data_IF_806001663137
#
_entry.id   IF_806001663137
#
_cell.length_a   1.000
_cell.length_b   1.000
_cell.length_c   1.000
_cell.angle_alpha   90.00
_cell.angle_beta   90.00
_cell.angle_gamma   90.00
#
_symmetry.space_group_name_H-M   'P 1'
#
loop_
_entity.id
_entity.type
_entity.pdbx_description
1 polymer ?
#
# COMPACT_ATOMS: atom_id res chain seq x y z
N UNK A 1 -16.63 38.19 10.94
CA UNK A 1 -15.34 38.05 11.57
C UNK A 1 -14.87 36.99 11.81
N UNK A 2 -13.57 37.03 11.67
CA UNK A 2 -12.76 36.05 11.41
C UNK A 2 -12.65 34.83 13.00
N UNK A 3 -12.69 33.38 12.46
CA UNK A 3 -12.38 33.19 13.92
C UNK A 3 -11.26 31.71 13.89
N UNK A 4 -11.10 31.20 14.43
CA UNK A 4 -10.45 30.14 14.54
C UNK A 4 -10.69 29.30 16.16
N UNK A 5 -11.47 27.80 15.07
CA UNK A 5 -11.65 26.98 16.44
C UNK A 5 -10.48 25.75 16.41
N UNK A 6 -10.12 25.47 17.81
CA UNK A 6 -8.76 24.58 17.91
C UNK A 6 -9.39 23.50 18.71
N UNK A 7 -9.04 22.21 17.87
CA UNK A 7 -9.43 20.66 18.17
C UNK A 7 -8.45 20.07 18.27
N UNK A 8 -8.11 19.61 19.66
CA UNK A 8 -6.87 18.37 19.57
C UNK A 8 -7.18 17.20 19.74
N UNK A 9 -6.94 16.62 18.65
CA UNK A 9 -7.01 14.78 18.68
C UNK A 9 -6.20 13.98 18.52
N UNK A 10 -6.06 12.98 19.57
CA UNK A 10 -5.46 11.87 19.57
C UNK A 10 -5.89 10.54 18.54
N UNK A 11 -5.23 10.35 17.70
CA UNK A 11 -5.58 9.58 16.55
C UNK A 11 -4.31 8.56 16.74
N UNK A 12 -4.65 6.93 17.72
CA UNK A 12 -3.98 6.15 18.09
C UNK A 12 -2.86 6.65 19.29
N UNK A 13 -1.67 6.80 18.24
CA UNK A 13 -0.63 7.46 19.51
C UNK A 13 0.41 8.98 18.49
N UNK A 14 -0.84 9.16 17.68
CA UNK A 14 -0.33 10.70 17.09
C UNK A 14 -1.15 11.62 17.21
N UNK A 15 -0.51 12.94 17.82
CA UNK A 15 -1.88 13.73 17.89
C UNK A 15 -1.51 14.90 16.67
N UNK A 16 -2.79 15.23 16.33
CA UNK A 16 -3.55 16.01 15.51
C UNK A 16 -3.77 17.50 16.19
N UNK A 17 -3.49 18.28 15.67
CA UNK A 17 -4.35 19.67 15.91
C UNK A 17 -5.25 20.24 15.13
N UNK A 18 -6.00 20.13 15.21
CA UNK A 18 -7.53 20.64 13.92
C UNK A 18 -7.34 22.70 13.87
N UNK A 19 -7.16 23.42 12.93
CA UNK A 19 -8.19 24.00 12.99
C UNK A 19 -8.99 24.88 11.99
N UNK A 20 -9.91 25.16 12.56
CA UNK A 20 -11.28 25.37 12.04
C UNK A 20 -11.27 26.43 11.70
N UNK A 21 -10.95 26.86 10.37
CA UNK A 21 -11.18 28.48 9.69
C UNK A 21 -12.53 29.12 9.40
N UNK A 22 -12.93 30.05 10.30
CA UNK A 22 -14.30 30.62 9.70
C UNK A 22 -14.20 31.80 9.48
N UNK A 23 -15.10 32.62 8.33
CA UNK A 23 -14.85 33.71 7.94
C UNK A 23 -13.47 33.71 7.00
N UNK A 24 -13.27 35.51 6.34
CA UNK A 24 -12.57 35.43 5.07
C UNK A 24 -10.87 36.18 6.14
N UNK A 25 -9.90 34.88 5.57
CA UNK A 25 -8.20 35.49 5.62
C UNK A 25 -8.37 36.46 4.80
N UNK A 26 -8.00 37.82 5.46
CA UNK A 26 -7.89 38.98 5.46
C UNK A 26 -7.00 40.06 6.00
N UNK A 27 -6.46 41.06 5.59
CA UNK A 27 -5.63 42.09 6.83
C UNK A 27 -6.07 42.35 7.72
N UNK A 28 -7.99 42.78 7.12
CA UNK A 28 -8.51 43.03 7.99
C UNK A 28 -8.98 42.33 9.22
N UNK A 29 -9.04 41.32 9.31
CA UNK A 29 -9.22 40.40 10.06
C UNK A 29 -8.60 39.11 10.88
N UNK A 30 -7.23 38.98 9.84
CA UNK A 30 -5.88 38.68 10.60
C UNK A 30 -5.19 39.55 11.71
N UNK A 31 -5.70 40.62 11.83
CA UNK A 31 -4.27 41.50 12.55
C UNK A 31 -5.30 41.39 13.72
N UNK A 32 -6.84 40.79 14.04
CA UNK A 32 -7.55 40.70 14.97
C UNK A 32 -7.40 39.09 15.58
N UNK A 33 -6.65 38.28 15.07
CA UNK A 33 -6.44 36.95 15.71
C UNK A 33 -6.18 36.67 17.16
N UNK A 34 -5.88 36.40 17.55
CA UNK A 34 -5.24 35.60 18.70
C UNK A 34 -4.07 34.95 18.32
N UNK A 35 -2.52 34.45 18.49
CA UNK A 35 -1.66 34.11 18.51
C UNK A 35 -2.10 32.88 18.69
N UNK A 36 -1.91 32.11 17.59
CA UNK A 36 -2.24 30.84 17.04
C UNK A 36 -1.00 29.29 18.10
N UNK A 37 -2.01 29.25 19.81
CA UNK A 37 -2.03 28.26 20.34
C UNK A 37 -1.58 26.80 20.37
N UNK A 38 -0.88 26.37 19.50
CA UNK A 38 -0.55 24.88 19.41
C UNK A 38 0.10 24.08 20.25
N UNK A 39 -0.56 23.37 20.60
CA UNK A 39 -0.13 22.24 21.81
C UNK A 39 1.58 21.81 21.59
N UNK A 40 2.30 21.49 22.63
CA UNK A 40 3.37 20.90 22.37
C UNK A 40 3.40 19.64 21.65
N UNK A 41 4.13 18.81 21.38
CA UNK A 41 4.49 17.52 20.35
C UNK A 41 3.09 17.16 19.74
N UNK A 42 2.90 17.79 18.79
CA UNK A 42 1.82 17.63 18.18
C UNK A 42 2.55 16.67 16.22
N UNK A 43 1.68 15.99 15.93
CA UNK A 43 2.48 15.50 14.23
C UNK A 43 1.83 15.70 13.84
N UNK A 44 0.34 16.18 13.39
CA UNK A 44 0.13 16.33 12.34
C UNK A 44 -0.88 18.01 12.97
N UNK A 45 -0.68 18.96 11.83
CA UNK A 45 -1.39 20.26 11.97
C UNK A 45 -2.12 20.43 10.55
N UNK A 46 -3.30 20.48 11.20
CA UNK A 46 -4.58 20.61 9.68
C UNK A 46 -5.49 21.90 10.09
N UNK A 47 -5.34 22.57 9.13
CA UNK A 47 -6.45 23.58 8.75
C UNK A 47 -7.50 23.29 7.88
N UNK A 48 -8.83 23.11 8.87
CA UNK A 48 -10.01 23.48 8.04
C UNK A 48 -10.58 24.37 6.83
N UNK A 49 -10.95 24.82 6.02
CA UNK A 49 -11.30 25.73 4.95
C UNK A 49 -12.75 25.86 4.51
N UNK A 50 -13.30 24.95 5.31
CA UNK A 50 -15.20 24.51 4.78
C UNK A 50 -15.65 25.80 5.20
N UNK A 51 -15.40 26.46 5.92
CA UNK A 51 -16.17 27.88 5.98
C UNK A 51 -15.29 29.21 5.39
N UNK A 52 -14.44 29.30 4.82
CA UNK A 52 -13.46 30.17 4.08
C UNK A 52 -13.67 30.46 2.89
N UNK A 53 -14.61 32.00 3.19
CA UNK A 53 -14.86 32.79 1.85
C UNK A 53 -13.96 32.36 0.93
N UNK A 54 -13.15 33.43 1.04
CA UNK A 54 -11.67 33.97 0.60
C UNK A 54 -10.65 34.26 0.94
N UNK A 55 -9.43 34.37 1.03
CA UNK A 55 -8.13 34.82 1.36
C UNK A 55 -7.55 35.71 0.40
N UNK A 56 -6.78 36.84 1.11
CA UNK A 56 -6.02 38.05 0.07
C UNK A 56 -4.84 37.66 0.41
N UNK A 57 -3.81 38.94 -0.15
CA UNK A 57 -2.36 38.80 0.53
C UNK A 57 -2.04 38.46 2.00
N UNK A 58 -2.68 39.10 2.57
CA UNK A 58 -2.76 38.84 3.92
C UNK A 58 -2.97 37.58 4.38
N UNK A 59 -3.75 36.95 3.83
CA UNK A 59 -4.23 35.77 4.30
C UNK A 59 -3.20 34.52 4.28
N UNK A 60 -2.63 34.86 2.71
CA UNK A 60 -1.18 34.11 2.01
C UNK A 60 -0.16 33.82 3.42
N UNK A 61 0.44 35.74 3.68
CA UNK A 61 1.43 35.66 4.87
C UNK A 61 1.11 34.84 5.66
N UNK A 62 -0.19 35.55 6.13
CA UNK A 62 -0.47 34.13 7.60
C UNK A 62 -0.62 32.69 7.46
N UNK A 63 -0.77 32.37 6.43
CA UNK A 63 -0.50 30.69 5.38
C UNK A 63 0.99 30.12 5.75
N UNK A 64 1.52 31.11 5.10
CA UNK A 64 3.43 31.09 5.36
C UNK A 64 3.90 30.75 6.54
N UNK A 65 3.84 31.96 7.40
CA UNK A 65 4.46 32.30 8.39
C UNK A 65 3.50 30.67 9.28
N UNK A 66 2.55 30.61 9.71
CA UNK A 66 2.29 29.52 10.26
C UNK A 66 2.66 28.24 9.71
N UNK A 67 2.79 28.05 8.25
CA UNK A 67 3.29 26.77 7.84
C UNK A 67 5.18 26.59 8.37
N UNK A 68 5.87 27.94 7.97
CA UNK A 68 7.41 27.83 8.72
C UNK A 68 7.32 27.36 9.82
N UNK A 69 6.89 28.11 10.81
CA UNK A 69 6.55 27.81 12.15
C UNK A 69 6.76 26.68 12.51
N UNK A 70 5.58 25.90 12.07
CA UNK A 70 4.72 24.40 12.44
C UNK A 70 5.57 23.15 11.64
N UNK A 71 6.13 23.69 10.56
CA UNK A 71 6.52 22.46 10.04
C UNK A 71 8.28 21.97 10.22
N UNK A 72 8.28 22.33 11.47
CA UNK A 72 9.79 21.88 11.97
C UNK A 72 9.40 20.79 13.25
N UNK A 73 7.91 20.92 13.17
CA UNK A 73 7.52 19.96 14.58
C UNK A 73 6.20 19.11 14.18
N UNK A 74 5.57 19.39 13.25
CA UNK A 74 4.14 18.39 12.45
C UNK A 74 4.83 18.89 10.92
N UNK A 75 3.72 17.83 10.33
CA UNK A 75 3.18 17.91 8.85
C UNK A 75 2.09 18.45 8.96
N UNK A 76 1.66 19.50 7.68
CA UNK A 76 1.02 20.28 7.48
C UNK A 76 -0.05 19.97 6.28
N UNK A 77 -1.31 20.12 6.99
CA UNK A 77 -2.33 19.66 5.71
C UNK A 77 -3.30 20.88 5.65
N UNK A 78 -3.93 20.83 4.69
CA UNK A 78 -5.27 21.40 4.90
C UNK A 78 -6.85 20.56 4.26
N UNK A 79 -7.37 20.81 4.51
CA UNK A 79 -8.91 20.12 3.93
C UNK A 79 -9.97 21.45 4.11
N UNK A 80 -11.16 20.46 2.64
CA UNK A 80 -12.09 21.58 2.08
C UNK A 80 -11.90 23.09 1.55
N UNK A 81 -10.50 22.61 0.86
CA UNK A 81 -10.59 23.99 0.17
C UNK A 81 -11.46 24.18 -1.25
N UNK A 82 -12.43 25.41 -1.12
CA UNK A 82 -12.96 25.63 -2.58
C UNK A 82 -12.12 25.74 -3.84
N UNK A 83 -12.49 25.33 -4.94
CA UNK A 83 -11.58 25.09 -6.47
C UNK A 83 -10.94 26.50 -6.48
N UNK A 84 -11.82 27.57 -6.16
CA UNK A 84 -10.58 29.08 -6.09
C UNK A 84 -9.36 29.25 -4.92
N UNK A 85 -9.63 28.88 -4.09
CA UNK A 85 -8.79 28.64 -2.98
C UNK A 85 -7.53 27.85 -3.48
N UNK A 86 -7.78 26.59 -3.65
CA UNK A 86 -7.01 25.40 -4.69
C UNK A 86 -6.05 26.08 -5.50
N UNK A 87 -6.80 26.89 -6.77
CA UNK A 87 -6.19 27.92 -7.69
C UNK A 87 -4.77 28.45 -6.73
N UNK A 88 -5.26 29.54 -6.20
CA UNK A 88 -4.19 30.55 -5.58
C UNK A 88 -3.53 30.01 -4.88
N UNK A 89 -3.59 28.10 -4.31
CA UNK A 89 -2.48 27.48 -3.70
C UNK A 89 -1.55 26.92 -4.88
N UNK A 90 -2.41 26.11 -5.57
CA UNK A 90 -1.57 26.15 -6.65
C UNK A 90 -0.27 27.36 -7.31
N UNK A 91 -1.25 28.69 -7.56
CA UNK A 91 -0.29 29.46 -8.19
C UNK A 91 1.25 29.94 -7.25
N UNK A 92 0.65 30.30 -6.28
CA UNK A 92 2.02 31.09 -5.07
C UNK A 92 2.82 29.91 -4.53
N UNK A 93 2.14 28.34 -5.01
CA UNK A 93 3.37 27.76 -3.96
C UNK A 93 3.32 27.24 -2.66
N UNK A 94 1.53 27.35 -2.09
CA UNK A 94 1.44 27.15 -0.83
C UNK A 94 1.15 25.68 -1.12
N UNK A 95 1.07 24.58 -1.71
CA UNK A 95 1.14 23.46 -2.14
C UNK A 95 2.43 22.38 -1.62
N UNK A 96 3.42 23.34 -1.80
CA UNK A 96 4.91 22.92 -1.31
C UNK A 96 4.98 22.84 0.36
N UNK A 97 4.06 23.53 0.88
CA UNK A 97 4.13 23.96 2.33
C UNK A 97 2.74 22.94 3.10
N UNK A 98 1.57 23.10 2.46
CA UNK A 98 0.59 22.52 2.94
C UNK A 98 0.32 21.34 1.82
N UNK A 99 -0.26 19.85 2.49
CA UNK A 99 -0.54 18.72 1.99
C UNK A 99 -1.96 18.98 1.46
N UNK A 100 -2.58 19.05 0.06
CA UNK A 100 -4.21 19.52 0.51
C UNK A 100 -4.90 18.00 0.46
N UNK A 101 -5.87 17.51 1.49
CA UNK A 101 -6.77 16.38 1.57
C UNK A 101 -8.46 17.11 1.40
N UNK A 102 -9.01 16.32 0.83
CA UNK A 102 -10.36 16.23 1.02
C UNK A 102 -10.86 15.96 2.73
N UNK A 103 -10.77 15.44 2.86
CA UNK A 103 -11.32 15.01 4.68
C UNK A 103 -10.26 14.52 5.69
N UNK A 104 -10.45 14.35 6.86
CA UNK A 104 -9.50 14.10 7.97
C UNK A 104 -9.62 12.52 7.60
N UNK A 105 -10.80 12.09 7.49
CA UNK A 105 -10.04 10.35 7.40
C UNK A 105 -8.71 10.16 6.43
N UNK A 106 -8.40 11.13 5.06
CA UNK A 106 -7.76 10.99 4.21
C UNK A 106 -6.31 11.45 4.66
N UNK A 107 -6.09 12.34 5.96
CA UNK A 107 -4.95 12.64 6.88
C UNK A 107 -4.75 11.26 8.06
N UNK A 108 -5.85 10.90 7.94
CA UNK A 108 -5.76 9.69 9.47
C UNK A 108 -5.62 8.30 8.79
N UNK A 109 -5.94 7.73 8.30
CA UNK A 109 -6.02 6.76 7.02
C UNK A 109 -5.84 5.71 8.19
N UNK A 110 -7.28 5.29 8.35
CA UNK A 110 -7.45 4.37 9.61
C UNK A 110 -8.36 3.72 8.48
N UNK A 111 -7.54 2.31 8.66
CA UNK A 111 -8.18 1.04 8.29
C UNK A 111 -9.78 1.25 8.07
N UNK A 112 -10.64 0.56 7.35
CA UNK A 112 -12.06 1.08 7.54
C UNK A 112 -12.46 0.03 8.60
N UNK A 113 -13.09 0.33 10.13
CA UNK A 113 -13.69 0.11 11.08
C UNK A 113 -14.64 -1.32 10.75
N UNK A 114 -14.79 -2.76 11.04
CA UNK A 114 -15.32 -3.78 10.78
C UNK A 114 -16.57 -3.23 10.99
N UNK A 115 -17.69 -3.18 9.63
CA UNK A 115 -18.75 -3.19 9.82
C UNK A 115 -19.87 -4.30 10.26
N UNK A 116 -20.01 -3.77 11.65
CA UNK A 116 -20.66 -5.17 12.23
C UNK A 116 -22.30 -5.62 12.00
N UNK A 117 -22.95 -4.31 10.69
CA UNK A 117 -24.04 -4.29 10.78
C UNK A 117 -24.57 -5.58 9.56
N UNK A 118 -23.21 -6.02 8.88
CA UNK A 118 -23.48 -6.92 7.84
C UNK A 118 -23.17 -8.69 8.36
N UNK A 119 -22.65 -8.47 9.78
CA UNK A 119 -22.59 -9.56 10.31
C UNK A 119 -23.50 -10.53 10.78
N UNK A 120 -23.83 -12.11 10.70
CA UNK A 120 -24.29 -13.05 11.48
C UNK A 120 -23.92 -13.46 12.74
N UNK A 121 -24.35 -14.49 13.15
CA UNK A 121 -23.92 -14.93 14.49
C UNK A 121 -22.93 -15.93 14.49
N UNK A 122 -22.82 -16.86 13.56
CA UNK A 122 -21.35 -17.42 13.19
C UNK A 122 -20.22 -16.04 12.88
N UNK A 123 -20.32 -15.09 12.04
CA UNK A 123 -19.53 -14.11 11.39
C UNK A 123 -18.65 -13.78 13.24
N UNK A 124 -19.59 -13.82 13.82
CA UNK A 124 -19.58 -12.82 14.77
C UNK A 124 -18.55 -13.53 15.82
N UNK A 125 -18.76 -14.94 15.99
CA UNK A 125 -18.00 -16.49 16.33
C UNK A 125 -17.24 -16.37 15.68
N UNK A 126 -16.64 -16.62 14.49
CA UNK A 126 -15.28 -16.39 13.49
C UNK A 126 -14.56 -14.92 14.07
N UNK A 127 -15.07 -14.40 14.36
CA UNK A 127 -14.12 -12.49 14.38
C UNK A 127 -13.61 -12.83 15.83
N UNK A 128 -14.18 -13.55 16.74
CA UNK A 128 -13.70 -13.61 18.28
C UNK A 128 -12.88 -14.33 18.22
N UNK A 129 -13.15 -15.32 17.59
CA UNK A 129 -11.42 -16.83 17.08
C UNK A 129 -10.55 -15.92 16.36
N UNK A 130 -10.43 -15.04 15.59
CA UNK A 130 -9.80 -14.20 14.91
C UNK A 130 -8.84 -13.36 15.51
N UNK A 131 -9.45 -12.44 15.87
CA UNK A 131 -9.35 -11.70 17.27
C UNK A 131 -8.24 -12.21 18.58
N UNK A 132 -8.73 -13.38 18.86
CA UNK A 132 -7.88 -14.23 20.17
C UNK A 132 -6.58 -15.07 19.50
N UNK A 133 -6.52 -14.97 18.03
CA UNK A 133 -5.42 -15.78 17.44
C UNK A 133 -4.37 -14.56 17.07
N UNK A 134 -4.85 -13.29 16.95
CA UNK A 134 -4.31 -11.81 16.85
C UNK A 134 -3.36 -11.38 18.17
N UNK A 135 -4.44 -11.89 18.95
CA UNK A 135 -3.97 -11.11 19.92
C UNK A 135 -2.75 -12.05 21.01
N UNK A 136 -2.84 -13.20 20.92
CA UNK A 136 -1.91 -14.25 20.92
C UNK A 136 -0.93 -13.77 19.97
N UNK A 137 0.69 -14.41 20.25
CA UNK A 137 1.40 -14.49 18.82
C UNK A 137 0.89 -14.89 17.84
N UNK A 138 0.94 -13.81 16.89
CA UNK A 138 0.50 -14.09 15.67
C UNK A 138 1.51 -14.88 15.46
N UNK A 139 0.95 -16.56 14.69
CA UNK A 139 1.95 -17.35 14.23
C UNK A 139 1.78 -16.54 12.52
N UNK A 140 3.08 -15.94 12.63
CA UNK A 140 3.33 -15.83 10.57
C UNK A 140 3.48 -17.18 10.48
N UNK A 141 3.48 -17.56 9.37
CA UNK A 141 4.30 -18.95 8.76
C UNK A 141 5.38 -18.74 9.39
N UNK A 142 6.02 -19.49 9.44
CA UNK A 142 7.30 -19.80 9.77
C UNK A 142 7.95 -20.21 8.22
N UNK A 143 9.28 -19.18 8.12
CA UNK A 143 9.73 -19.32 6.33
C UNK A 143 10.43 -20.28 6.92
N UNK A 144 10.26 -21.03 5.78
CA UNK A 144 11.02 -22.57 5.76
C UNK A 144 12.59 -22.02 5.50
N UNK A 145 13.50 -23.06 6.25
CA UNK A 145 15.19 -22.80 6.91
C UNK A 145 15.33 -22.45 5.18
N UNK A 146 14.88 -23.21 4.02
CA UNK A 146 15.50 -22.83 2.47
C UNK A 146 15.25 -20.92 2.19
N UNK A 147 13.99 -20.64 2.89
CA UNK A 147 13.55 -19.10 2.55
C UNK A 147 14.62 -18.14 3.27
N UNK A 148 14.75 -18.38 4.99
CA UNK A 148 15.55 -17.90 5.67
C UNK A 148 17.35 -17.92 4.88
N UNK A 149 17.79 -19.06 4.95
CA UNK A 149 19.34 -19.20 3.91
C UNK A 149 19.30 -18.41 3.07
N UNK A 150 18.13 -18.14 1.86
CA UNK A 150 18.41 -17.82 0.49
C UNK A 150 18.31 -16.22 0.97
N UNK A 151 17.64 -15.59 2.33
CA UNK A 151 17.39 -14.18 2.41
C UNK A 151 18.84 -13.69 2.79
N UNK A 152 19.82 -14.66 3.99
CA UNK A 152 21.10 -14.44 4.40
C UNK A 152 21.58 -14.30 3.17
N UNK A 153 21.92 -15.07 2.04
CA UNK A 153 22.73 -15.80 1.10
C UNK A 153 22.53 -14.16 -0.26
N UNK A 154 21.03 -14.02 -0.15
CA UNK A 154 20.83 -12.51 -1.22
C UNK A 154 21.40 -11.43 -0.45
N UNK A 155 21.24 -11.25 0.60
CA UNK A 155 21.81 -9.93 1.66
C UNK A 155 23.10 -9.44 1.75
N UNK A 156 24.05 -11.03 1.84
CA UNK A 156 25.43 -10.82 1.42
C UNK A 156 26.23 -10.83 0.36
N UNK A 157 26.66 -9.18 -0.09
CA UNK A 157 26.96 -8.63 -1.62
C UNK A 157 28.36 -9.91 -2.11
N UNK A 158 29.03 -10.16 -1.57
CA UNK A 158 29.92 -11.04 -1.31
C UNK A 158 29.58 -12.61 -2.13
N UNK A 159 27.98 -12.89 -1.26
CA UNK A 159 27.87 -14.55 -1.53
C UNK A 159 27.92 -14.56 -2.71
N UNK A 160 28.48 -16.36 -2.87
CA UNK A 160 28.36 -16.94 -4.30
C UNK A 160 27.30 -16.95 -5.21
N UNK A 161 27.15 -16.69 -6.08
CA UNK A 161 26.02 -17.18 -6.86
C UNK A 161 25.70 -18.65 -7.12
N UNK A 162 26.82 -19.65 -6.96
CA UNK A 162 26.58 -20.96 -7.16
C UNK A 162 25.67 -21.52 -5.84
N UNK A 163 25.79 -20.95 -4.30
CA UNK A 163 24.85 -21.37 -3.64
C UNK A 163 23.74 -20.72 -3.35
N UNK A 164 23.61 -19.65 -3.75
CA UNK A 164 21.82 -19.41 -4.08
C UNK A 164 21.34 -20.68 -5.15
N UNK A 165 22.15 -20.70 -6.23
CA UNK A 165 22.06 -21.72 -7.03
C UNK A 165 21.38 -22.56 -6.75
N UNK A 166 22.74 -23.43 -5.88
CA UNK A 166 22.31 -25.01 -5.02
C UNK A 166 21.09 -24.60 -4.08
N UNK A 167 20.78 -23.41 -3.30
CA UNK A 167 19.85 -23.50 -2.55
C UNK A 167 18.22 -23.51 -2.93
N UNK A 168 18.30 -23.03 -4.42
CA UNK A 168 17.03 -22.76 -5.72
C UNK A 168 16.74 -24.15 -5.86
N UNK A 169 17.82 -24.30 -6.67
CA UNK A 169 17.30 -25.87 -6.98
C UNK A 169 17.22 -27.33 -6.28
N UNK A 170 17.62 -27.08 -4.73
CA UNK A 170 16.63 -28.42 -3.83
C UNK A 170 15.39 -27.70 -3.69
N UNK A 171 14.79 -27.02 -4.17
CA UNK A 171 13.65 -26.36 -4.02
C UNK A 171 12.77 -26.29 -4.84
N UNK A 172 11.78 -27.45 -5.97
CA UNK A 172 11.34 -27.37 -6.63
C UNK A 172 9.84 -26.39 -6.92
N UNK A 173 9.73 -25.58 -6.16
CA UNK A 173 8.59 -24.72 -5.88
C UNK A 173 9.40 -23.20 -6.31
N UNK A 174 10.21 -22.77 -5.27
CA UNK A 174 11.31 -22.03 -5.77
C UNK A 174 11.72 -21.81 -7.07
N UNK A 175 12.29 -22.69 -7.76
CA UNK A 175 12.52 -23.37 -8.78
C UNK A 175 11.74 -22.81 -9.45
N UNK A 176 10.54 -23.22 -9.58
CA UNK A 176 9.61 -22.91 -11.00
C UNK A 176 9.19 -21.73 -11.20
N UNK A 177 8.85 -21.29 -10.08
CA UNK A 177 8.31 -19.47 -10.31
C UNK A 177 9.40 -18.67 -9.88
N UNK A 178 10.82 -19.02 -9.71
CA UNK A 178 12.28 -18.34 -10.25
C UNK A 178 12.09 -18.78 -11.85
N UNK A 179 11.95 -19.63 -12.51
CA UNK A 179 11.81 -20.02 -14.02
C UNK A 179 10.74 -19.34 -14.49
N UNK A 180 9.51 -19.63 -13.96
CA UNK A 180 8.39 -18.67 -14.79
C UNK A 180 8.37 -17.08 -14.34
N UNK A 181 9.33 -16.78 -13.82
CA UNK A 181 9.24 -15.02 -13.41
C UNK A 181 10.52 -14.43 -14.44
N UNK A 182 11.51 -15.05 -14.35
CA UNK A 182 12.15 -15.11 -15.61
C UNK A 182 12.18 -15.29 -17.23
N UNK A 183 10.74 -15.90 -17.40
CA UNK A 183 10.66 -15.75 -18.52
C UNK A 183 9.00 -15.25 -19.12
N UNK A 184 8.89 -14.52 -17.56
CA UNK A 184 7.59 -13.54 -17.81
C UNK A 184 7.86 -12.76 -18.73
N UNK A 185 6.44 -12.14 -19.52
CA UNK A 185 6.56 -10.99 -20.76
C UNK A 185 7.40 -9.61 -20.02
N UNK A 186 7.56 -9.49 -18.48
CA UNK A 186 8.00 -7.62 -18.14
C UNK A 186 10.00 -8.55 -17.94
N UNK A 187 10.23 -9.45 -18.22
CA UNK A 187 11.88 -9.92 -18.01
C UNK A 187 12.59 -10.82 -19.10
N UNK A 188 11.24 -11.46 -20.31
CA UNK A 188 11.67 -12.29 -21.36
C UNK A 188 12.98 -11.74 -21.89
N UNK A 189 13.89 -11.98 -22.18
CA UNK A 189 14.67 -11.90 -23.30
C UNK A 189 15.03 -12.21 -24.70
N UNK A 190 15.78 -12.53 -25.66
CA UNK A 190 15.23 -12.73 -26.70
C UNK A 190 15.48 -14.87 -26.78
N UNK A 191 15.67 -15.15 -25.57
CA UNK A 191 15.93 -16.81 -25.64
C UNK A 191 15.41 -16.53 -24.17
N UNK A 192 14.30 -18.19 -24.00
CA UNK A 192 14.12 -18.73 -22.75
C UNK A 192 15.26 -19.03 -21.70
N UNK A 193 14.66 -18.64 -20.65
CA UNK A 193 15.99 -18.68 -19.50
C UNK A 193 15.20 -20.69 -19.22
N UNK A 194 16.65 -21.32 -18.63
CA UNK A 194 15.97 -22.87 -18.63
C UNK A 194 17.03 -23.02 -17.40
N UNK A 195 17.58 -22.66 -17.07
CA UNK A 195 18.21 -22.76 -15.73
C UNK A 195 18.08 -21.65 -14.71
N UNK A 196 18.25 -22.09 -13.31
CA UNK A 196 18.15 -21.12 -12.41
C UNK A 196 19.21 -20.32 -12.20
N UNK A 197 20.74 -20.63 -12.47
CA UNK A 197 21.56 -19.30 -12.72
C UNK A 197 21.03 -18.48 -13.83
N UNK A 198 20.74 -19.13 -15.30
CA UNK A 198 20.00 -18.10 -15.94
C UNK A 198 19.43 -17.00 -15.69
N UNK A 199 18.04 -17.65 -14.62
CA UNK A 199 17.22 -16.82 -14.10
C UNK A 199 17.66 -15.74 -12.74
N UNK A 200 18.83 -16.45 -12.15
CA UNK A 200 19.19 -15.07 -10.85
C UNK A 200 19.78 -13.94 -12.19
N UNK A 201 20.85 -14.42 -13.27
CA UNK A 201 21.57 -13.39 -13.94
C UNK A 201 20.25 -12.72 -14.34
N UNK A 202 19.67 -13.37 -15.05
CA UNK A 202 18.28 -12.06 -15.40
C UNK A 202 17.52 -11.25 -14.78
N UNK A 203 17.13 -11.98 -13.52
CA UNK A 203 16.20 -11.29 -12.22
C UNK A 203 17.45 -10.63 -11.28
N UNK A 204 18.58 -10.64 -11.19
CA UNK A 204 19.34 -10.07 -10.41
C UNK A 204 19.25 -10.36 -8.91
N UNK A 205 19.96 -10.36 -7.95
CA UNK A 205 19.81 -10.57 -6.79
C UNK A 205 18.72 -9.88 -5.88
N UNK A 206 18.90 -8.87 -5.91
CA UNK A 206 17.58 -8.01 -5.44
C UNK A 206 16.39 -8.25 -5.72
N UNK A 207 16.03 -8.71 -7.14
CA UNK A 207 14.76 -9.55 -7.36
C UNK A 207 14.47 -10.55 -6.64
N UNK A 208 15.44 -11.70 -6.92
CA UNK A 208 15.34 -12.87 -6.49
C UNK A 208 15.43 -13.17 -4.64
N UNK A 209 15.74 -12.03 -3.86
CA UNK A 209 15.61 -11.92 -2.84
C UNK A 209 14.12 -11.36 -2.27
N UNK A 210 13.53 -10.66 -2.74
CA UNK A 210 11.73 -10.31 -2.64
C UNK A 210 11.15 -11.11 -3.25
N UNK A 211 11.32 -12.14 -4.15
CA UNK A 211 10.46 -13.28 -4.94
C UNK A 211 10.73 -14.34 -3.97
N UNK A 212 11.88 -14.99 -3.56
CA UNK A 212 11.75 -15.98 -2.07
C UNK A 212 11.08 -15.35 -1.00
N UNK A 213 10.71 -14.21 -0.58
CA UNK A 213 10.33 -13.78 0.30
C UNK A 213 8.64 -14.32 0.48
N UNK A 214 8.25 -13.56 -0.97
CA UNK A 214 6.86 -13.77 -1.49
C UNK A 214 6.17 -15.18 -1.21
N UNK A 215 7.54 -16.00 -2.27
CA UNK A 215 7.20 -17.51 -2.56
C UNK A 215 7.01 -18.48 -1.38
N UNK A 216 8.06 -17.89 0.06
CA UNK A 216 7.66 -18.29 1.12
C UNK A 216 6.12 -18.43 1.63
N UNK A 217 5.65 -17.14 1.59
CA UNK A 217 4.36 -17.03 2.06
C UNK A 217 3.14 -17.53 1.17
N UNK A 218 3.68 -17.58 0.12
CA UNK A 218 2.40 -18.45 -0.89
C UNK A 218 2.29 -19.85 -0.61
N UNK A 219 3.97 -20.63 -0.37
CA UNK A 219 3.67 -22.14 -0.20
C UNK A 219 3.38 -22.64 1.51
N UNK A 220 3.30 -21.26 2.40
CA UNK A 220 3.09 -21.54 3.65
C UNK A 220 1.57 -21.99 3.70
N UNK A 221 0.87 -20.94 3.04
CA UNK A 221 -0.62 -20.43 3.23
C UNK A 221 -1.57 -21.20 2.10
N UNK A 222 -0.38 -22.15 0.89
CA UNK A 222 -1.37 -22.94 -0.20
C UNK A 222 -1.23 -24.29 0.35
N UNK A 223 -2.63 -24.90 1.05
CA UNK A 223 -2.41 -26.72 0.70
C UNK A 223 -4.00 -27.09 1.43
N UNK A 224 -4.99 -27.34 0.64
CA UNK A 224 -6.05 -27.64 0.90
C UNK A 224 -7.48 -26.74 0.68
N UNK A 225 -8.68 -27.14 0.21
CA UNK A 225 -9.99 -26.67 0.46
C UNK A 225 -10.12 -25.78 -0.63
N UNK A 226 -11.89 -24.76 -0.17
CA UNK A 226 -12.21 -23.16 -1.06
C UNK A 226 -11.32 -22.12 -0.44
N UNK A 227 -10.29 -22.02 0.54
CA UNK A 227 -9.60 -21.45 0.96
C UNK A 227 -8.07 -21.43 -0.32
N UNK A 228 -8.03 -22.36 -0.43
CA UNK A 228 -6.88 -22.47 -1.75
C UNK A 228 -7.56 -21.85 -3.23
N UNK A 229 -8.40 -21.62 -3.59
CA UNK A 229 -8.69 -21.33 -5.03
C UNK A 229 -8.70 -19.33 -4.30
N UNK A 230 -9.35 -19.06 -3.21
CA UNK A 230 -8.86 -17.83 -2.87
C UNK A 230 -7.24 -17.55 -2.30
N UNK A 231 -6.34 -17.73 -1.96
CA UNK A 231 -4.68 -18.20 -1.99
C UNK A 231 -4.26 -18.31 -3.43
N UNK A 232 -4.79 -19.06 -4.48
CA UNK A 232 -4.36 -18.57 -5.61
C UNK A 232 -4.79 -17.72 -5.88
N UNK A 233 -5.99 -16.88 -5.93
CA UNK A 233 -6.35 -16.00 -6.94
C UNK A 233 -5.57 -15.09 -6.02
N UNK A 234 -5.14 -14.84 -4.85
CA UNK A 234 -4.41 -13.71 -3.97
C UNK A 234 -3.03 -14.05 -5.09
N UNK A 235 -2.60 -15.24 -4.99
CA UNK A 235 -1.53 -15.26 -5.55
C UNK A 235 -0.87 -14.72 -7.02
N UNK A 236 -2.10 -15.15 -7.78
CA UNK A 236 -1.91 -14.49 -9.41
C UNK A 236 -1.64 -13.11 -9.09
N UNK A 237 -2.59 -12.68 -8.13
CA UNK A 237 -3.06 -11.02 -7.85
C UNK A 237 -1.52 -10.85 -8.02
N UNK A 238 -0.98 -10.73 -6.92
CA UNK A 238 0.18 -10.34 -6.15
C UNK A 238 1.27 -10.24 -7.23
N UNK A 239 1.08 -11.02 -7.91
CA UNK A 239 2.35 -11.53 -9.04
C UNK A 239 1.97 -10.94 -10.46
N UNK A 240 0.93 -10.56 -10.66
CA UNK A 240 0.60 -9.59 -11.46
C UNK A 240 1.09 -8.04 -11.30
N UNK A 241 1.02 -7.44 -9.93
CA UNK A 241 1.21 -6.56 -9.22
C UNK A 241 2.45 -6.68 -9.33
N UNK A 242 2.83 -7.56 -8.98
CA UNK A 242 4.70 -7.13 -8.87
C UNK A 242 5.18 -6.85 -10.22
N UNK A 243 4.68 -7.41 -11.47
CA UNK A 243 4.71 -7.84 -12.79
C UNK A 243 4.78 -6.33 -13.53
N UNK A 244 3.36 -5.93 -13.23
CA UNK A 244 3.10 -4.54 -13.67
C UNK A 244 3.94 -3.52 -13.04
N UNK A 245 4.15 -3.65 -11.68
CA UNK A 245 5.01 -2.40 -10.74
C UNK A 245 6.27 -2.31 -11.59
N UNK A 246 7.04 -3.32 -12.15
CA UNK A 246 8.58 -3.32 -12.89
C UNK A 246 8.09 -3.15 -13.57
N UNK A 247 7.04 -3.10 -14.93
CA UNK A 247 7.19 -2.79 -16.12
C UNK A 247 7.18 -1.28 -16.08
N UNK A 248 5.95 -0.35 -15.08
CA UNK A 248 6.34 0.83 -14.95
C UNK A 248 7.71 1.43 -14.43
N UNK A 249 7.79 0.44 -13.37
CA UNK A 249 8.90 1.22 -13.15
C UNK A 249 10.16 1.43 -13.80
N UNK A 250 10.69 0.78 -14.80
CA UNK A 250 11.13 0.60 -15.93
C UNK A 250 10.98 1.98 -16.58
N UNK A 251 10.04 2.57 -16.57
CA UNK A 251 9.64 2.99 -18.07
C UNK A 251 9.63 4.96 -16.80
N UNK A 252 9.42 5.24 -15.72
CA UNK A 252 9.34 6.05 -15.09
C UNK A 252 10.97 6.00 -13.78
N UNK A 253 11.60 5.43 -14.52
CA UNK A 253 12.94 5.63 -13.81
C UNK A 253 12.98 5.34 -12.32
N UNK A 254 12.10 4.59 -12.01
CA UNK A 254 11.63 4.08 -10.14
C UNK A 254 12.55 3.00 -9.79
N UNK A 255 13.24 2.80 -8.60
CA UNK A 255 13.89 1.17 -8.08
C UNK A 255 13.01 0.54 -8.53
N UNK A 256 13.25 -0.66 -9.35
CA UNK A 256 12.46 -1.61 -9.70
C UNK A 256 12.74 -2.51 -8.80
N UNK A 257 13.41 -3.04 -7.61
CA UNK A 257 13.40 -3.77 -6.99
C UNK A 257 12.62 -3.33 -5.84
N UNK A 258 12.53 -2.31 -5.08
CA UNK A 258 11.99 -1.84 -4.04
C UNK A 258 10.00 -2.17 -4.88
N UNK A 259 9.87 -1.97 -5.80
CA UNK A 259 8.22 -1.72 -6.44
C UNK A 259 8.23 -3.19 -6.91
N UNK A 260 8.71 -4.02 -7.23
CA UNK A 260 8.22 -5.44 -7.68
C UNK A 260 7.77 -6.06 -6.17
N UNK A 261 8.92 -5.68 -5.54
CA UNK A 261 8.75 -6.70 -4.04
C UNK A 261 7.42 -5.60 -3.52
N UNK A 262 7.34 -4.96 -3.60
CA UNK A 262 6.14 -4.00 -3.09
C UNK A 262 4.94 -4.52 -3.81
N UNK A 263 4.91 -4.49 -5.38
CA UNK A 263 3.84 -5.18 -5.96
C UNK A 263 3.06 -6.95 -5.41
N UNK A 264 4.52 -7.52 -4.98
CA UNK A 264 4.26 -8.92 -4.34
C UNK A 264 3.86 -8.87 -3.53
N UNK A 265 4.01 -8.15 -2.18
CA UNK A 265 4.20 -7.86 -0.81
C UNK A 265 2.79 -6.99 -0.07
N UNK A 266 1.57 -6.01 -1.20
CA UNK A 266 0.68 -5.28 -0.95
C UNK A 266 -0.10 -5.62 0.07
N UNK A 267 -0.39 -7.05 -0.31
CA UNK A 267 -1.41 -7.77 0.36
C UNK A 267 -0.85 -9.01 0.59
N UNK A 268 -0.48 -8.85 1.93
CA UNK A 268 0.45 -9.78 2.26
C UNK A 268 -0.32 -10.40 3.81
N UNK A 269 -0.72 -9.04 4.25
CA UNK A 269 -1.82 -9.09 4.96
C UNK A 269 -2.98 -10.24 4.99
N UNK A 270 -3.53 -10.43 3.88
CA UNK A 270 -4.45 -10.97 2.94
C UNK A 270 -4.09 -12.58 3.93
N UNK A 271 -2.80 -13.08 2.98
CA UNK A 271 -2.05 -14.35 2.96
C UNK A 271 -2.39 -14.43 4.37
N UNK A 272 -1.58 -13.55 5.48
CA UNK A 272 -1.41 -14.21 7.14
C UNK A 272 -3.22 -14.38 7.38
N UNK A 273 -3.96 -13.70 7.14
CA UNK A 273 -5.49 -13.54 7.89
C UNK A 273 -5.91 -14.59 6.59
N UNK A 274 -5.69 -15.33 5.86
CA UNK A 274 -6.09 -16.53 4.71
C UNK A 274 -5.54 -17.83 5.87
N UNK A 275 -4.17 -17.79 6.54
CA UNK A 275 -3.84 -18.47 7.31
C UNK A 275 -4.70 -18.94 8.75
N UNK A 276 -5.19 -18.22 9.55
CA UNK A 276 -5.60 -17.79 10.25
C UNK A 276 -7.28 -18.60 10.08
N UNK A 277 -7.71 -17.91 8.95
CA UNK A 277 -8.85 -18.16 8.59
C UNK A 277 -9.16 -19.68 8.60
N UNK A 278 -8.01 -20.64 7.68
CA UNK A 278 -7.82 -21.59 7.44
C UNK A 278 -8.10 -22.75 9.19
N UNK A 279 -6.93 -22.43 9.92
CA UNK A 279 -6.82 -22.97 10.87
C UNK A 279 -8.81 -22.80 12.01
N UNK A 280 -9.24 -21.53 11.74
CA UNK A 280 -10.60 -21.63 12.39
C UNK A 280 -11.46 -22.52 11.13
N UNK A 281 -11.34 -22.53 10.58
CA UNK A 281 -12.39 -23.20 9.52
C UNK A 281 -12.61 -24.53 9.82
N UNK A 282 -10.81 -25.52 9.83
CA UNK A 282 -10.55 -26.49 10.50
C UNK A 282 -11.22 -26.67 11.83
N UNK A 283 -11.28 -26.16 13.16
CA UNK A 283 -11.93 -26.07 14.24
C UNK A 283 -13.23 -25.54 14.33
N UNK A 284 -13.91 -25.15 13.34
CA UNK A 284 -15.95 -25.05 13.26
C UNK A 284 -16.14 -25.49 12.86
N UNK A 285 -16.12 -26.52 11.82
CA UNK A 285 -16.89 -27.55 11.00
C UNK A 285 -17.33 -27.07 9.41
N UNK A 286 -15.83 -26.33 9.15
CA UNK A 286 -16.10 -25.95 7.70
C UNK A 286 -16.67 -24.11 7.67
N UNK A 287 -16.92 -23.87 8.47
CA UNK A 287 -17.26 -22.38 8.37
C UNK A 287 -16.41 -21.65 7.67
N UNK A 288 -16.70 -20.52 6.68
CA UNK A 288 -15.91 -19.73 6.34
C UNK A 288 -16.94 -18.46 5.92
N UNK A 289 -16.38 -16.95 6.03
CA UNK A 289 -17.14 -15.62 6.14
C UNK A 289 -17.69 -15.71 4.46
N UNK A 290 -18.48 -14.69 4.20
CA UNK A 290 -18.92 -14.77 2.60
C UNK A 290 -17.51 -13.92 2.59
N UNK A 291 -17.75 -13.59 0.85
CA UNK A 291 -16.88 -12.72 0.35
C UNK A 291 -16.65 -11.18 0.77
N UNK A 292 -17.81 -10.59 1.07
CA UNK A 292 -18.04 -10.06 1.28
C UNK A 292 -17.50 -9.28 2.80
N UNK A 293 -17.74 -10.79 3.70
CA UNK A 293 -17.23 -10.24 5.14
C UNK A 293 -16.00 -10.14 4.79
N UNK A 294 -14.93 -11.37 4.26
CA UNK A 294 -13.37 -11.87 4.28
C UNK A 294 -12.90 -9.94 3.94
N UNK A 295 -13.57 -10.07 2.87
CA UNK A 295 -13.19 -8.42 2.23
C UNK A 295 -12.80 -7.03 3.55
N UNK A 296 -13.99 -7.22 4.05
CA UNK A 296 -14.32 -6.28 5.47
C UNK A 296 -13.50 -6.28 6.12
N UNK A 297 -12.98 -8.06 6.43
CA UNK A 297 -12.12 -8.31 7.58
C UNK A 297 -10.81 -8.01 7.11
N UNK A 298 -10.18 -8.28 5.35
CA UNK A 298 -8.74 -7.74 5.42
C UNK A 298 -8.72 -6.55 5.22
N UNK A 299 -9.98 -5.32 5.16
CA UNK A 299 -9.39 -4.15 5.02
C UNK A 299 -8.94 -3.20 6.30
N UNK A 300 -10.25 -3.95 7.21
CA UNK A 300 -9.66 -3.76 9.08
C UNK A 300 -8.51 -4.22 9.82
N UNK A 301 -8.21 -5.23 9.46
CA UNK A 301 -7.15 -6.09 9.70
C UNK A 301 -5.53 -5.50 9.20
N UNK A 302 -5.85 -4.75 7.96
CA UNK A 302 -4.38 -4.42 7.23
C UNK A 302 -3.63 -4.19 7.97
N UNK A 303 -3.29 -3.20 8.88
CA UNK A 303 -2.44 -2.02 9.07
C UNK A 303 -2.11 -2.79 10.11
N UNK A 304 -2.84 -3.12 11.17
CA UNK A 304 -2.32 -4.43 12.95
C UNK A 304 -1.31 -5.34 11.74
N UNK A 305 -2.00 -5.82 10.93
CA UNK A 305 -1.28 -7.35 10.78
C UNK A 305 0.18 -6.91 9.44
N UNK A 306 -0.07 -5.86 8.65
CA UNK A 306 0.95 -5.67 7.64
C UNK A 306 2.12 -4.98 8.65
N UNK A 307 2.01 -4.02 9.68
CA UNK A 307 2.49 -3.63 10.53
C UNK A 307 3.77 -4.63 11.01
N UNK A 308 3.03 -5.53 12.04
CA UNK A 308 3.54 -6.97 12.77
C UNK A 308 4.32 -7.58 11.82
N UNK A 309 4.08 -7.57 10.71
CA UNK A 309 4.82 -8.65 9.80
C UNK A 309 6.41 -7.79 9.41
N UNK A 310 6.42 -6.47 9.01
CA UNK A 310 7.27 -5.53 9.22
C UNK A 310 8.16 -5.77 10.29
N UNK A 311 7.98 -5.71 11.55
CA UNK A 311 8.86 -6.05 12.71
C UNK A 311 9.03 -6.94 12.47
N UNK A 312 8.52 -8.37 12.46
CA UNK A 312 8.76 -9.61 12.63
C UNK A 312 10.35 -10.13 11.66
N UNK A 313 9.84 -9.67 10.00
CA UNK A 313 10.56 -9.52 9.60
C UNK A 313 11.74 -8.97 8.99
N UNK A 314 11.52 -7.67 9.60
CA UNK A 314 12.76 -7.09 9.67
C UNK A 314 12.85 -6.25 7.96
N UNK A 315 11.42 -5.91 7.67
CA UNK A 315 11.52 -5.54 6.65
C UNK A 315 12.48 -4.17 6.15
N UNK A 316 12.67 -3.48 5.01
CA UNK A 316 13.80 -2.31 4.31
C UNK A 316 12.45 -1.37 4.96
N UNK A 317 12.94 0.29 5.42
CA UNK A 317 11.53 0.74 5.49
C UNK A 317 11.21 1.18 4.40
N UNK A 318 11.75 1.28 2.80
CA UNK A 318 11.17 1.90 1.69
C UNK A 318 10.54 0.46 1.23
N UNK A 319 10.49 -0.36 1.88
CA UNK A 319 9.50 -1.65 1.22
C UNK A 319 8.42 -1.36 1.95
N UNK A 320 8.40 -1.26 3.46
CA UNK A 320 7.34 -0.90 4.42
C UNK A 320 6.72 -0.06 3.81
N UNK A 321 7.37 1.46 3.28
CA UNK A 321 6.65 2.28 2.57
C UNK A 321 5.61 2.02 1.69
N UNK A 322 6.65 1.19 0.50
CA UNK A 322 5.87 0.87 -0.74
C UNK A 322 4.65 0.14 -0.64
N UNK A 323 4.59 -0.65 0.43
CA UNK A 323 3.60 -1.49 0.91
C UNK A 323 2.28 -1.27 1.88
N UNK A 324 2.34 0.06 2.17
CA UNK A 324 1.41 0.90 2.74
C UNK A 324 0.20 1.11 1.89
N UNK A 325 -1.25 0.53 2.55
CA UNK A 325 -2.56 0.74 2.06
C UNK A 325 -2.77 2.13 1.40
N UNK A 326 -3.03 2.28 0.20
CA UNK A 326 -3.08 3.04 -0.65
C UNK A 326 -4.58 3.24 -1.47
N UNK A 327 -4.99 2.08 -1.06
CA UNK A 327 -7.05 2.25 -1.49
C UNK A 327 -7.51 3.28 -0.49
N UNK A 328 -6.80 3.26 0.37
CA UNK A 328 -7.62 4.90 1.45
C UNK A 328 -6.88 5.71 1.67
N UNK A 329 -5.51 6.17 0.84
CA UNK A 329 -4.54 7.05 1.26
C UNK A 329 -3.84 7.93 -0.33
N UNK A 330 -3.72 8.81 -0.86
CA UNK A 330 -2.93 9.13 -1.78
C UNK A 330 -1.44 8.54 -1.58
N UNK A 331 -0.52 8.04 -2.78
CA UNK A 331 0.51 7.51 -2.74
C UNK A 331 1.11 8.94 -2.22
N UNK A 332 2.33 8.47 -1.33
CA UNK A 332 3.42 9.95 -0.87
C UNK A 332 4.67 9.89 -1.66
N UNK A 333 5.32 8.82 -2.52
CA UNK A 333 6.13 8.82 -3.66
C UNK A 333 5.82 8.20 -4.33
N UNK A 334 6.80 8.05 -5.25
CA UNK A 334 6.79 7.68 -7.04
C UNK A 334 6.80 5.49 -6.84
N UNK A 335 7.82 5.16 -5.48
CA UNK A 335 7.92 3.78 -5.78
C UNK A 335 5.93 3.50 -4.83
N UNK A 336 5.15 4.07 -3.93
CA UNK A 336 4.57 3.72 -3.40
C UNK A 336 3.13 3.83 -4.31
N UNK A 337 3.57 5.25 -5.84
CA UNK A 337 2.38 5.21 -6.80
C UNK A 337 2.03 4.02 -7.53
N UNK A 338 3.50 3.39 -7.84
CA UNK A 338 3.76 2.24 -8.73
C UNK A 338 3.20 0.93 -8.26
N UNK A 339 3.11 1.00 -7.36
CA UNK A 339 2.73 -0.47 -6.33
C UNK A 339 1.29 -0.08 -6.52
N UNK A 340 0.53 1.18 -6.24
CA UNK A 340 -0.90 1.56 -6.10
C UNK A 340 -1.43 1.41 -7.32
N UNK A 341 -0.46 1.98 -8.34
CA UNK A 341 -1.45 1.81 -9.59
C UNK A 341 -1.75 0.46 -10.41
N UNK A 342 -0.60 -0.54 -9.85
CA UNK A 342 -0.22 -1.75 -10.12
C UNK A 342 -1.81 -2.59 -10.00
N UNK A 343 -1.19 -2.25 -8.61
CA UNK A 343 -2.85 -2.87 -7.72
C UNK A 343 -3.97 -2.40 -8.38
N UNK A 344 -4.09 -1.13 -8.21
CA UNK A 344 -5.80 -0.76 -8.68
C UNK A 344 -5.86 -1.02 -10.13
N UNK A 345 -5.04 -0.97 -11.17
CA UNK A 345 -5.39 -1.88 -12.64
C UNK A 345 -5.64 -3.45 -12.80
N UNK A 346 -4.74 -3.90 -12.14
CA UNK A 346 -4.75 -5.46 -11.55
C UNK A 346 -6.94 -5.46 -11.14
N UNK A 347 -6.71 -5.07 -10.13
CA UNK A 347 -7.95 -5.47 -9.57
C UNK A 347 -8.84 -4.57 -10.79
N UNK A 348 -8.98 -3.63 -11.40
CA UNK A 348 -9.63 -3.47 -12.62
C UNK A 348 -10.11 -4.22 -13.44
N UNK A 349 -9.06 -5.24 -14.07
CA UNK A 349 -8.92 -6.44 -15.08
C UNK A 349 -9.72 -7.50 -13.88
N UNK A 350 -9.30 -7.87 -12.91
CA UNK A 350 -9.75 -8.94 -12.25
C UNK A 350 -10.76 -8.66 -12.09
N UNK A 351 -11.53 -7.77 -11.57
CA UNK A 351 -12.83 -7.48 -10.64
C UNK A 351 -14.30 -6.63 -11.80
N UNK A 352 -13.43 -6.72 -13.28
CA UNK A 352 -14.13 -6.34 -14.17
C UNK A 352 -14.89 -4.98 -14.21
N UNK A 353 -14.17 -3.55 -13.75
CA UNK A 353 -14.73 -2.72 -13.19
C UNK A 353 -14.85 -1.64 -14.29
N UNK A 354 -15.65 -0.51 -14.32
CA UNK A 354 -16.05 0.44 -15.35
C UNK A 354 -15.41 1.61 -15.57
N UNK A 355 -15.08 1.99 -14.40
CA UNK A 355 -14.02 3.15 -14.64
C UNK A 355 -12.50 3.00 -13.86
N UNK A 356 -11.78 3.04 -14.64
CA UNK A 356 -10.07 2.59 -13.68
C UNK A 356 -10.25 4.01 -12.85
N UNK A 357 -10.52 5.26 -13.79
CA UNK A 357 -9.81 6.70 -13.35
C UNK A 357 -10.97 7.02 -12.75
N UNK A 358 -12.35 6.80 -12.18
CA UNK A 358 -12.27 7.18 -10.94
C UNK A 358 -11.92 6.66 -9.87
N UNK A 359 -10.91 5.87 -9.57
CA UNK A 359 -10.21 5.20 -8.34
C UNK A 359 -8.63 5.71 -8.41
N UNK A 360 -7.90 5.42 -9.62
CA UNK A 360 -6.73 6.04 -9.75
C UNK A 360 -5.78 7.12 -10.43
N UNK A 361 -6.59 8.14 -10.05
CA UNK A 361 -6.13 9.71 -10.22
C UNK A 361 -5.08 10.16 -10.30
N UNK A 362 -4.88 9.81 -8.19
CA UNK A 362 -3.79 10.15 -7.19
C UNK A 362 -2.44 9.61 -7.90
N UNK A 363 -2.58 8.28 -8.18
CA UNK A 363 -1.91 8.01 -8.91
C UNK A 363 -1.31 8.52 -10.30
N UNK A 364 -1.83 8.99 -11.04
CA UNK A 364 -1.47 9.23 -12.41
C UNK A 364 -1.13 10.34 -12.21
N UNK A 365 -1.80 11.54 -11.51
CA UNK A 365 -1.05 12.68 -11.02
C UNK A 365 -0.05 12.30 -10.72
N UNK A 366 0.33 11.66 -9.76
CA UNK A 366 2.48 11.77 -8.94
C UNK A 366 2.89 11.00 -9.87
N UNK A 367 2.64 9.98 -10.84
CA UNK A 367 3.26 9.80 -11.74
C UNK A 367 3.55 10.35 -12.80
N UNK A 368 2.61 11.05 -13.20
CA UNK A 368 2.65 12.26 -14.55
C UNK A 368 2.55 11.23 -15.93
N UNK A 369 1.29 10.36 -15.87
CA UNK A 369 1.03 9.43 -16.55
C UNK A 369 -0.15 10.27 -17.39
N UNK A 370 0.66 10.00 -18.59
CA UNK A 370 -0.46 11.09 -19.91
C UNK A 370 -2.00 9.93 -19.60
N UNK A 371 -2.99 10.40 -19.86
CA UNK A 371 -4.06 9.60 -20.32
C UNK A 371 -4.17 8.53 -21.28
N UNK A 372 -3.47 8.79 -22.56
CA UNK A 372 -3.01 8.02 -23.51
C UNK A 372 -2.44 6.69 -23.01
N UNK A 373 -0.89 7.11 -22.22
CA UNK A 373 -0.32 5.95 -21.75
C UNK A 373 -0.74 5.14 -20.96
N UNK A 374 -2.09 5.20 -20.45
CA UNK A 374 -2.75 4.73 -19.14
C UNK A 374 -3.50 3.06 -19.91
N UNK A 375 -3.92 3.70 -21.29
CA UNK A 375 -4.82 2.70 -21.76
C UNK A 375 -3.81 1.32 -22.58
N UNK A 376 -2.49 1.73 -22.60
CA UNK A 376 -1.66 1.15 -23.24
C UNK A 376 -0.55 0.02 -21.89
N UNK A 377 -0.89 0.50 -20.44
CA UNK A 377 -0.73 -0.35 -19.77
C UNK A 377 -1.49 -0.93 -18.91
N UNK A 378 -2.82 -1.12 -19.28
CA UNK A 378 -4.20 -1.59 -19.01
C UNK A 378 -3.91 -2.57 -19.91
N UNK A 379 -3.58 -2.50 -21.71
CA UNK A 379 -3.47 -4.01 -22.19
C UNK A 379 -2.52 -4.02 -22.12
N UNK A 380 -1.24 -3.90 -20.90
CA UNK A 380 0.08 -4.74 -21.07
C UNK A 380 -0.69 -5.66 -20.01
N UNK A 381 -1.51 -5.11 -18.63
CA UNK A 381 -2.00 -5.32 -17.72
C UNK A 381 -2.42 -6.70 -18.03
N UNK A 382 -3.81 -6.52 -18.67
CA UNK A 382 -4.19 -7.71 -19.32
C UNK A 382 -3.86 -8.36 -19.82
N UNK A 383 -2.60 -8.73 -20.69
CA UNK A 383 -1.65 -9.72 -21.10
C UNK A 383 -0.86 -10.34 -19.59
N UNK A 384 -0.68 -9.59 -18.62
CA UNK A 384 0.25 -9.74 -17.67
C UNK A 384 -0.34 -11.17 -16.42
N UNK A 385 -2.07 -10.07 -16.54
CA UNK A 385 -2.99 -11.14 -16.15
C UNK A 385 -3.20 -12.50 -16.36
N UNK A 386 -3.51 -12.39 -17.90
CA UNK A 386 -4.23 -13.75 -18.63
C UNK A 386 -2.83 -14.54 -18.18
N UNK A 387 -1.25 -14.09 -18.71
CA UNK A 387 -0.44 -15.14 -19.09
C UNK A 387 -0.41 -15.97 -17.93
N UNK A 388 -0.74 -15.59 -16.30
CA UNK A 388 -0.08 -15.73 -15.57
C UNK A 388 -1.50 -16.64 -15.00
N UNK A 389 -2.63 -16.28 -15.37
CA UNK A 389 -4.05 -17.21 -15.01
C UNK A 389 -3.81 -18.75 -16.14
N UNK A 390 -2.94 -18.18 -17.34
CA UNK A 390 -3.27 -19.31 -18.33
C UNK A 390 -1.92 -20.39 -18.34
N UNK A 391 -1.28 -20.17 -17.09
CA UNK A 391 0.14 -21.47 -16.64
C UNK A 391 -0.11 -22.31 -15.97
N UNK A 392 -1.64 -22.92 -16.68
CA UNK A 392 -2.46 -24.44 -15.90
C UNK A 392 -2.87 -25.10 -17.07
N UNK A 393 -2.49 -25.45 -18.28
CA UNK A 393 -2.57 -26.15 -18.90
C UNK A 393 -1.43 -27.45 -18.14
#
# INVERSE_FOLDING_TARGET
>A
MLTLDIENRKVKQQSACIVKISGSLDNANINKISPLQVAENIHYFILDFANVKYINHGGMSFLIDTAEKISQTAQCFCIHLNSKIQTIFRSVGLNLLYTVKENLSDIFCVAPKLNRKILDKRDLQFLDYLQKNLKNKIDLPLLPATALRLMDLSANPNSNLNELEKTIKDDVTITTVLLKTANSISFAGNWPVETVQSAIVRLGRKRLRSMIMSLTLACTVIKGNKIDLLARDLWNHSMSCAHLSSSIAKELGVDDGVVFAGGLLHDIHKAVLLSICRKIYKKQGDYFPTVTVLQNIYDSYFEQVTKKIASEWHLPQNLVFAIRNTFYSTPENKEQAVVSFASKLIDYIEKNLDDFFSFATAEIDLLQIRRNDVYKLIGRGQRIYCSLKQSKT
#
